data_IF_699699321654
#
_entry.id   IF_699699321654
#
_cell.length_a   1.000
_cell.length_b   1.000
_cell.length_c   1.000
_cell.angle_alpha   90.00
_cell.angle_beta   90.00
_cell.angle_gamma   90.00
#
_symmetry.space_group_name_H-M   'P 1'
#
loop_
_entity.id
_entity.type
_entity.pdbx_description
1 polymer ?
#
# COMPACT_ATOMS: atom_id res chain seq x y z
N UNK A 1 -9.71 23.38 -8.97
CA UNK A 1 -9.26 24.88 -10.04
C UNK A 1 -9.43 24.76 -11.40
N UNK A 2 -10.02 25.77 -12.12
CA UNK A 2 -10.40 25.54 -13.77
C UNK A 2 -9.07 25.22 -14.54
N UNK A 3 -7.48 25.61 -13.90
CA UNK A 3 -6.49 25.46 -14.71
C UNK A 3 -5.96 23.44 -14.55
N UNK A 4 -6.49 22.86 -13.22
CA UNK A 4 -6.21 21.85 -12.90
C UNK A 4 -6.93 20.87 -13.73
N UNK A 5 -8.64 20.99 -14.29
CA UNK A 5 -9.47 20.34 -15.42
C UNK A 5 -9.00 20.76 -16.83
N UNK A 6 -8.90 19.40 -17.55
CA UNK A 6 -8.74 19.02 -18.85
C UNK A 6 -10.14 20.64 -19.62
N UNK A 7 -11.15 20.83 -19.57
CA UNK A 7 -12.18 21.23 -19.60
C UNK A 7 -12.01 22.77 -19.26
N UNK A 8 -10.91 23.38 -18.53
CA UNK A 8 -11.01 25.07 -18.02
C UNK A 8 -12.17 25.41 -16.85
N UNK A 9 -12.98 24.49 -16.56
CA UNK A 9 -14.07 24.70 -15.96
C UNK A 9 -13.64 24.05 -13.99
N UNK A 10 -14.58 24.49 -13.22
CA UNK A 10 -14.46 24.18 -12.01
C UNK A 10 -14.92 22.93 -11.10
N UNK A 11 -13.52 21.57 -10.98
CA UNK A 11 -13.95 20.60 -10.96
C UNK A 11 -15.12 20.37 -9.43
N UNK A 12 -15.90 19.50 -10.22
CA UNK A 12 -17.00 18.95 -8.95
C UNK A 12 -16.21 18.96 -7.54
N UNK A 13 -16.52 19.30 -5.86
CA UNK A 13 -16.09 19.64 -5.38
C UNK A 13 -16.02 18.15 -4.75
N UNK A 14 -16.78 16.94 -4.77
CA UNK A 14 -16.62 15.65 -4.83
C UNK A 14 -16.13 14.53 -5.05
N UNK A 15 -15.89 14.96 -6.55
CA UNK A 15 -14.32 14.58 -7.23
C UNK A 15 -13.66 14.64 -7.09
N UNK A 16 -12.82 15.98 -6.11
CA UNK A 16 -12.35 16.81 -5.81
C UNK A 16 -11.52 16.61 -4.43
N UNK A 17 -12.59 16.19 -3.84
CA UNK A 17 -12.03 16.04 -2.43
C UNK A 17 -11.76 13.81 -2.60
N UNK A 18 -12.28 13.52 -3.53
CA UNK A 18 -12.50 12.15 -3.61
C UNK A 18 -11.02 11.72 -3.94
N UNK A 19 -10.73 12.65 -5.24
CA UNK A 19 -9.07 12.29 -5.75
C UNK A 19 -7.81 12.61 -4.74
N UNK A 20 -8.31 13.43 -4.23
CA UNK A 20 -6.99 14.20 -3.20
C UNK A 20 -6.88 13.32 -1.96
N UNK A 21 -7.81 13.39 -1.44
CA UNK A 21 -7.96 12.33 -0.48
C UNK A 21 -7.12 10.58 -0.55
N UNK A 22 -7.76 10.16 -1.95
CA UNK A 22 -7.21 9.37 -2.72
C UNK A 22 -5.58 9.14 -3.13
N UNK A 23 -5.36 10.54 -3.43
CA UNK A 23 -3.66 10.67 -3.87
C UNK A 23 -2.88 10.76 -2.51
N UNK A 24 -3.24 11.10 -1.24
CA UNK A 24 -3.21 11.87 0.16
C UNK A 24 -2.44 10.45 0.78
N UNK A 25 -3.89 9.81 0.25
CA UNK A 25 -3.78 8.79 1.37
C UNK A 25 -2.81 7.48 0.49
N UNK A 26 -2.51 7.92 -0.56
CA UNK A 26 -1.75 6.70 -1.56
C UNK A 26 -2.59 5.33 -2.15
N UNK A 27 -3.84 5.86 -2.07
CA UNK A 27 -4.79 4.59 -2.71
C UNK A 27 -4.64 4.25 -4.61
N UNK A 28 -5.15 5.41 -4.60
CA UNK A 28 -5.37 5.46 -6.01
C UNK A 28 -6.86 4.59 -6.83
N UNK A 29 -7.69 4.69 -5.88
CA UNK A 29 -9.08 4.56 -6.50
C UNK A 29 -9.44 6.40 -7.07
N UNK A 30 -10.31 6.10 -8.16
CA UNK A 30 -11.12 7.49 -8.66
C UNK A 30 -12.38 7.27 -9.31
N UNK A 31 -12.92 8.33 -9.19
CA UNK A 31 -14.04 8.42 -9.55
C UNK A 31 -14.18 9.05 -11.44
N UNK A 32 -13.35 9.43 -11.65
CA UNK A 32 -12.86 10.10 -12.97
C UNK A 32 -11.90 9.09 -13.91
N UNK A 33 -11.66 9.09 -14.86
CA UNK A 33 -10.51 8.99 -15.89
C UNK A 33 -9.50 10.08 -15.60
N UNK A 34 -7.96 9.93 -14.58
CA UNK A 34 -7.13 11.00 -14.49
C UNK A 34 -6.18 11.57 -15.47
N UNK A 35 -6.11 10.51 -16.27
CA UNK A 35 -5.35 11.12 -17.73
C UNK A 35 -6.25 12.50 -18.78
N UNK A 36 -7.79 11.63 -19.19
CA UNK A 36 -8.11 12.87 -19.89
C UNK A 36 -8.85 13.80 -18.84
N UNK A 37 -9.41 13.60 -17.86
CA UNK A 37 -10.21 14.21 -16.56
C UNK A 37 -9.44 15.72 -16.26
N UNK A 38 -7.94 15.51 -15.91
CA UNK A 38 -7.11 16.35 -15.29
C UNK A 38 -6.45 16.91 -16.52
N UNK A 39 -6.12 18.44 -16.38
CA UNK A 39 -4.77 18.67 -17.34
C UNK A 39 -3.31 18.86 -16.67
N UNK A 40 -2.71 18.72 -17.31
CA UNK A 40 -1.15 18.93 -16.85
C UNK A 40 -0.99 18.95 -15.97
N UNK A 41 -1.65 20.34 -15.14
CA UNK A 41 -1.31 20.59 -14.02
C UNK A 41 -2.10 20.15 -12.69
N UNK A 42 -3.73 19.04 -12.90
CA UNK A 42 -4.03 18.35 -11.99
C UNK A 42 -3.20 17.40 -12.15
N UNK A 43 -2.66 16.78 -12.95
CA UNK A 43 -1.50 15.03 -13.03
C UNK A 43 -0.71 15.56 -11.99
N UNK A 44 0.17 16.46 -12.08
CA UNK A 44 1.18 17.13 -11.49
C UNK A 44 0.97 17.74 -9.77
N UNK A 45 -0.05 17.83 -9.95
CA UNK A 45 -0.66 18.15 -8.36
C UNK A 45 -1.42 16.91 -7.65
N UNK A 46 -1.94 15.74 -8.76
CA UNK A 46 -1.83 14.48 -7.89
C UNK A 46 -0.79 13.50 -7.66
N UNK A 47 0.01 13.98 -8.46
CA UNK A 47 2.12 13.03 -8.56
C UNK A 47 2.52 13.84 -6.87
N UNK A 48 2.25 14.86 -6.80
CA UNK A 48 2.81 15.86 -5.97
C UNK A 48 2.29 15.32 -4.60
N UNK A 49 0.71 15.25 -4.21
CA UNK A 49 0.05 14.65 -3.23
C UNK A 49 0.74 13.02 -2.90
N UNK A 50 0.68 12.03 -4.25
CA UNK A 50 1.19 11.25 -3.77
C UNK A 50 2.30 10.86 -3.21
N UNK A 51 3.48 11.79 -3.92
CA UNK A 51 4.68 11.47 -3.26
C UNK A 51 4.46 12.21 -1.59
N UNK A 52 3.79 12.87 -1.43
CA UNK A 52 3.63 13.98 0.19
C UNK A 52 2.90 12.59 0.89
N UNK A 53 1.86 12.13 0.37
CA UNK A 53 1.62 10.66 1.17
C UNK A 53 2.50 9.62 0.92
N UNK A 54 3.39 8.95 0.15
CA UNK A 54 3.97 7.70 0.07
C UNK A 54 5.32 8.10 0.87
N UNK A 55 5.87 9.14 1.03
CA UNK A 55 6.55 9.59 2.52
C UNK A 55 6.44 9.35 3.95
N UNK A 56 4.71 9.65 3.78
CA UNK A 56 4.31 9.60 4.81
C UNK A 56 3.96 11.13 5.12
N UNK A 57 3.46 12.01 5.67
CA UNK A 57 2.89 13.52 6.32
C UNK A 57 3.80 13.53 7.35
N UNK A 58 4.44 12.66 8.05
CA UNK A 58 5.35 13.35 9.19
C UNK A 58 6.26 13.52 8.64
N UNK A 59 7.09 12.60 7.98
CA UNK A 59 8.47 12.77 6.95
C UNK A 59 8.03 13.92 5.98
N UNK A 60 7.00 14.11 5.08
CA UNK A 60 7.23 15.64 4.16
C UNK A 60 7.12 16.68 4.91
N UNK A 61 6.16 16.80 6.34
CA UNK A 61 5.99 17.83 6.94
C UNK A 61 7.89 18.15 7.71
N UNK A 62 8.38 17.23 8.27
CA UNK A 62 9.85 17.34 8.63
C UNK A 62 10.83 18.08 7.70
N UNK A 63 10.90 17.05 6.01
CA UNK A 63 11.25 18.17 5.13
C UNK A 63 11.38 19.28 4.66
N UNK A 64 9.77 19.72 5.04
CA UNK A 64 9.27 21.78 4.42
C UNK A 64 10.15 22.21 5.76
N UNK A 65 9.88 21.51 6.90
CA UNK A 65 10.40 22.09 8.04
C UNK A 65 11.91 22.20 8.08
N UNK A 66 12.91 21.11 7.28
CA UNK A 66 14.03 21.11 7.56
C UNK A 66 14.69 22.74 6.41
N UNK A 67 13.50 22.60 4.96
CA UNK A 67 13.77 23.67 4.02
C UNK A 67 13.44 24.79 4.42
N UNK A 68 12.65 25.12 5.34
CA UNK A 68 12.43 26.44 5.94
C UNK A 68 13.68 26.59 7.04
N UNK A 69 14.29 25.81 7.46
CA UNK A 69 15.46 26.31 7.81
C UNK A 69 15.12 26.43 9.86
N UNK A 70 13.51 25.83 9.91
CA UNK A 70 13.27 25.47 11.29
C UNK A 70 14.17 24.55 11.72
N UNK A 71 14.11 24.98 13.07
CA UNK A 71 14.67 24.21 14.83
C UNK A 71 13.58 23.37 15.18
N UNK A 72 14.29 22.02 15.48
CA UNK A 72 13.04 21.00 15.70
C UNK A 72 12.42 21.06 17.06
N UNK A 73 11.54 21.24 17.92
CA UNK A 73 11.13 20.94 19.18
C UNK A 73 11.39 19.69 19.59
N UNK A 74 11.69 19.37 20.49
CA UNK A 74 11.72 18.33 21.38
C UNK A 74 10.50 17.25 21.02
N UNK A 75 9.09 17.83 20.62
CA UNK A 75 7.69 17.54 20.47
C UNK A 75 8.00 16.66 19.00
N UNK A 76 8.65 17.16 18.23
CA UNK A 76 8.88 17.46 16.53
C UNK A 76 9.52 15.64 16.39
N UNK A 77 11.09 16.23 17.29
CA UNK A 77 11.95 14.84 17.34
C UNK A 77 11.25 13.26 17.70
N UNK A 78 9.90 13.17 18.72
CA UNK A 78 9.41 12.31 19.43
C UNK A 78 8.47 12.03 18.46
N UNK A 79 7.74 12.78 17.44
CA UNK A 79 6.70 12.70 16.86
C UNK A 79 7.50 11.94 15.22
N UNK A 80 8.83 12.32 14.82
CA UNK A 80 9.36 11.79 13.81
C UNK A 80 9.76 10.14 14.51
N UNK A 81 10.33 10.27 15.37
CA UNK A 81 10.25 8.88 16.10
C UNK A 81 9.22 7.72 16.21
N UNK A 82 7.96 8.50 16.50
CA UNK A 82 7.06 7.17 16.59
C UNK A 82 6.70 7.30 15.12
N UNK A 83 6.75 8.34 14.18
CA UNK A 83 6.24 7.85 12.64
C UNK A 83 7.04 6.81 11.96
N UNK A 84 8.51 7.15 12.18
CA UNK A 84 9.59 6.01 11.62
C UNK A 84 9.95 4.58 12.50
N UNK A 85 8.98 4.20 13.59
CA UNK A 85 8.99 3.11 14.64
C UNK A 85 10.25 2.82 14.77
N UNK A 86 11.31 3.73 15.28
CA UNK A 86 12.77 3.81 15.88
C UNK A 86 12.52 3.73 17.40
N UNK A 87 13.29 3.23 17.91
CA UNK A 87 13.74 3.62 19.16
C UNK A 87 15.47 4.23 19.13
N UNK A 88 15.31 5.59 19.62
CA UNK A 88 15.99 6.27 19.83
C UNK A 88 16.30 7.70 19.04
N UNK A 89 17.05 9.15 19.70
CA UNK A 89 16.20 10.12 18.94
C UNK A 89 17.86 10.93 18.18
N UNK A 90 18.65 9.58 18.24
CA UNK A 90 19.86 10.36 17.08
C UNK A 90 20.10 10.01 15.73
N UNK A 91 20.30 11.26 15.07
CA UNK A 91 20.10 10.87 13.71
C UNK A 91 19.07 10.45 13.00
N UNK A 92 17.88 11.45 13.50
CA UNK A 92 16.53 11.59 12.80
C UNK A 92 16.08 12.53 11.48
N UNK A 93 17.78 13.29 11.42
CA UNK A 93 17.62 13.96 10.01
C UNK A 93 19.13 13.22 8.99
N UNK A 94 19.12 12.71 9.40
CA UNK A 94 20.42 11.36 8.58
C UNK A 94 19.76 10.10 7.91
N UNK A 95 18.55 10.06 8.63
CA UNK A 95 17.23 8.48 8.29
C UNK A 95 16.45 9.85 7.32
N UNK A 96 16.40 10.52 7.50
CA UNK A 96 14.84 11.17 6.25
C UNK A 96 15.71 11.67 5.33
N UNK A 97 16.94 12.44 5.13
CA UNK A 97 17.94 12.47 4.06
C UNK A 97 18.14 11.12 3.25
N UNK A 98 18.40 9.67 3.99
CA UNK A 98 18.49 8.34 3.24
C UNK A 98 16.97 8.07 2.68
N UNK A 99 15.99 8.15 3.37
CA UNK A 99 14.56 8.20 3.02
C UNK A 99 14.79 9.11 1.61
N UNK A 100 14.93 9.84 1.47
CA UNK A 100 14.46 11.20 0.37
C UNK A 100 15.73 10.34 -0.67
N UNK A 101 16.68 10.35 -0.68
CA UNK A 101 17.91 9.37 -1.43
C UNK A 101 17.16 8.52 -2.50
N UNK A 102 17.23 7.75 -1.52
CA UNK A 102 16.30 6.00 -2.10
C UNK A 102 15.19 6.00 -2.55
N UNK A 103 14.65 7.10 -2.29
CA UNK A 103 12.83 7.25 -3.57
C UNK A 103 13.58 7.87 -4.74
N UNK A 104 14.23 9.11 -4.46
CA UNK A 104 14.77 10.04 -5.49
C UNK A 104 15.69 8.22 -6.73
N UNK A 105 16.49 7.88 -5.96
CA UNK A 105 17.26 6.82 -6.64
C UNK A 105 16.11 6.03 -7.76
N UNK A 106 15.09 5.27 -6.72
CA UNK A 106 14.38 4.10 -7.25
C UNK A 106 13.70 4.98 -8.56
N UNK A 107 12.72 6.08 -8.49
CA UNK A 107 11.80 7.05 -8.90
C UNK A 107 12.80 7.30 -10.21
N UNK A 108 13.41 7.44 -10.16
CA UNK A 108 14.92 7.75 -11.23
C UNK A 108 15.00 6.85 -12.02
N UNK A 109 15.32 5.53 -11.51
CA UNK A 109 15.63 4.41 -12.40
C UNK A 109 14.10 4.01 -12.94
N UNK A 110 13.28 4.19 -12.29
CA UNK A 110 12.01 3.89 -13.00
C UNK A 110 11.70 4.40 -13.98
N UNK A 111 11.41 5.94 -13.99
CA UNK A 111 11.93 6.53 -15.34
C UNK A 111 12.65 6.16 -16.26
N UNK A 112 14.03 6.17 -16.04
CA UNK A 112 14.60 5.04 -17.43
C UNK A 112 14.43 4.07 -18.07
N UNK A 113 14.06 3.26 -16.89
CA UNK A 113 13.42 1.75 -17.37
C UNK A 113 12.02 2.31 -18.48
N UNK A 114 10.98 2.92 -17.68
CA UNK A 114 9.73 3.41 -18.60
C UNK A 114 9.58 3.93 -20.04
N UNK A 115 10.94 4.71 -20.26
CA UNK A 115 11.38 5.51 -20.96
C UNK A 115 11.32 4.71 -22.23
N UNK A 116 11.78 3.62 -22.75
CA UNK A 116 11.59 2.65 -24.11
C UNK A 116 10.70 2.31 -24.35
N UNK A 117 9.93 2.35 -23.43
CA UNK A 117 8.14 1.41 -23.18
C UNK A 117 7.70 2.66 -23.67
N UNK A 118 7.15 4.29 -23.44
CA UNK A 118 6.09 4.76 -23.21
C UNK A 118 6.64 5.71 -24.87
N UNK A 119 7.92 5.95 -24.73
CA UNK A 119 8.71 6.82 -25.90
C UNK A 119 8.06 6.95 -27.30
N UNK A 120 8.35 5.15 -27.84
CA UNK A 120 7.56 4.75 -28.88
C UNK A 120 6.31 5.06 -29.48
N UNK A 121 5.35 5.50 -28.16
CA UNK A 121 3.89 5.22 -28.51
C UNK A 121 3.54 6.90 -28.36
N UNK A 122 3.94 7.34 -27.51
CA UNK A 122 3.62 9.07 -27.29
C UNK A 122 4.86 10.07 -27.45
N UNK A 123 5.87 9.80 -28.54
CA UNK A 123 6.90 10.47 -28.71
C UNK A 123 7.80 10.98 -27.36
N UNK A 124 8.94 11.62 -27.31
CA UNK A 124 10.08 12.39 -26.35
C UNK A 124 9.24 12.80 -24.67
N UNK A 125 7.84 13.93 -25.10
CA UNK A 125 7.87 14.80 -23.95
C UNK A 125 6.65 13.86 -23.50
N UNK A 126 5.80 13.32 -24.62
CA UNK A 126 4.60 12.29 -23.68
C UNK A 126 5.49 11.34 -22.97
N UNK A 127 5.93 10.53 -23.38
CA UNK A 127 6.55 9.38 -23.02
C UNK A 127 7.59 9.65 -21.58
N UNK A 128 7.87 10.88 -21.37
CA UNK A 128 8.88 11.46 -20.25
C UNK A 128 7.90 11.76 -19.21
N UNK A 129 6.60 12.10 -19.57
CA UNK A 129 5.92 12.16 -18.76
C UNK A 129 5.36 11.30 -18.12
N UNK A 130 4.62 10.34 -18.92
CA UNK A 130 4.19 9.24 -18.97
C UNK A 130 5.09 8.17 -17.84
N UNK A 131 6.20 8.06 -18.12
CA UNK A 131 7.67 7.95 -17.17
C UNK A 131 7.47 8.25 -15.76
N UNK A 132 7.68 9.10 -15.94
CA UNK A 132 7.91 10.23 -14.77
C UNK A 132 6.11 10.00 -13.61
N UNK A 133 5.00 10.02 -14.00
CA UNK A 133 3.87 9.86 -13.55
C UNK A 133 3.94 8.25 -12.86
N UNK A 134 4.13 7.76 -13.73
CA UNK A 134 3.56 5.85 -13.98
C UNK A 134 5.16 5.84 -12.45
N UNK A 135 6.40 6.11 -12.81
CA UNK A 135 7.43 5.77 -11.73
C UNK A 135 6.84 6.43 -10.09
N UNK A 136 7.08 7.39 -10.62
CA UNK A 136 6.27 8.22 -8.79
C UNK A 136 5.43 6.89 -8.43
N UNK A 137 4.27 6.80 -8.58
CA UNK A 137 2.58 6.05 -8.71
C UNK A 137 3.59 4.59 -8.15
N UNK A 138 4.17 4.09 -9.16
CA UNK A 138 4.39 2.57 -8.88
C UNK A 138 5.24 2.50 -7.41
N UNK A 139 6.39 3.60 -7.32
CA UNK A 139 7.26 3.56 -5.91
C UNK A 139 6.45 3.56 -4.50
N UNK A 140 5.82 4.90 -4.62
CA UNK A 140 4.44 5.00 -3.71
C UNK A 140 3.63 4.30 -3.51
N UNK A 141 3.28 2.98 -4.52
CA UNK A 141 2.54 2.12 -4.03
C UNK A 141 0.82 2.59 -4.84
N UNK A 142 0.53 4.01 -5.54
CA UNK A 142 -0.27 4.85 -5.33
C UNK A 142 -2.06 4.35 -6.43
N UNK A 143 -1.22 3.78 -7.26
CA UNK A 143 -1.79 3.32 -8.41
C UNK A 143 -2.55 4.02 -9.59
N UNK A 144 -2.53 5.18 -9.12
CA UNK A 144 -2.74 6.34 -10.57
C UNK A 144 -2.12 5.98 -12.02
N UNK A 145 -3.16 5.66 -12.78
CA UNK A 145 -2.63 6.12 -14.10
C UNK A 145 -3.25 7.07 -14.78
N UNK A 146 -2.18 7.71 -16.02
CA UNK A 146 -2.77 8.41 -17.14
C UNK A 146 -3.27 7.61 -18.58
N UNK A 147 -3.34 6.00 -18.31
CA UNK A 147 -3.95 5.35 -19.41
C UNK A 147 -5.73 5.09 -18.84
N UNK A 148 -6.37 5.17 -19.70
CA UNK A 148 -7.78 4.92 -19.88
C UNK A 148 -8.22 3.37 -18.96
N UNK A 149 -7.57 2.61 -19.40
CA UNK A 149 -8.02 1.23 -19.01
C UNK A 149 -6.27 0.55 -18.80
N UNK A 150 -5.72 1.75 -17.60
CA UNK A 150 -4.21 1.51 -16.77
C UNK A 150 -3.27 0.51 -17.93
N UNK A 151 -2.53 -0.55 -17.03
CA UNK A 151 -1.92 -1.29 -17.73
C UNK A 151 -2.18 -2.50 -19.22
N UNK A 152 -3.50 -2.19 -19.00
CA UNK A 152 -4.19 -3.32 -19.74
C UNK A 152 -3.14 -3.69 -21.22
N UNK A 153 -3.14 -2.53 -21.87
CA UNK A 153 -2.11 -2.19 -23.17
C UNK A 153 -1.09 -2.73 -22.93
N UNK A 154 -0.22 -3.06 -21.99
CA UNK A 154 1.02 -3.17 -22.04
C UNK A 154 1.15 -4.49 -21.13
N UNK A 155 0.28 -5.38 -20.86
CA UNK A 155 0.17 -6.77 -20.44
C UNK A 155 0.94 -7.46 -20.65
N UNK A 156 1.73 -7.90 -22.39
CA UNK A 156 2.73 -8.63 -22.55
C UNK A 156 4.43 -7.74 -22.75
N UNK A 157 4.23 -6.62 -22.22
CA UNK A 157 5.76 -5.97 -22.11
C UNK A 157 6.43 -6.52 -20.65
N UNK A 158 7.14 -6.86 -20.86
CA UNK A 158 8.02 -7.55 -20.01
C UNK A 158 9.07 -6.27 -19.04
N UNK A 159 9.49 -5.79 -19.95
CA UNK A 159 9.67 -4.66 -19.44
C UNK A 159 8.61 -4.08 -18.40
N UNK A 160 7.84 -3.16 -18.63
CA UNK A 160 6.79 -2.59 -17.95
C UNK A 160 6.52 -3.58 -16.42
N UNK A 161 6.10 -4.53 -16.82
CA UNK A 161 5.96 -5.79 -15.64
C UNK A 161 6.72 -5.76 -15.00
N UNK A 162 8.06 -6.30 -14.79
CA UNK A 162 8.92 -6.23 -13.90
C UNK A 162 9.72 -4.74 -13.41
N UNK A 163 9.37 -3.62 -14.33
CA UNK A 163 9.84 -2.37 -13.31
C UNK A 163 8.87 -1.94 -12.50
N UNK A 164 7.56 -1.80 -12.48
CA UNK A 164 6.59 -1.46 -11.74
C UNK A 164 6.55 -2.79 -11.45
N UNK A 165 6.28 -3.52 -10.71
CA UNK A 165 6.21 -4.65 -9.89
C UNK A 165 7.49 -4.73 -9.31
N UNK A 166 8.90 -4.45 -9.41
CA UNK A 166 9.82 -4.04 -8.75
C UNK A 166 9.83 -2.96 -8.24
N UNK A 167 9.47 -1.77 -8.55
CA UNK A 167 8.78 -0.33 -7.64
C UNK A 167 8.11 -0.60 -6.71
N UNK A 168 7.11 -1.41 -6.53
CA UNK A 168 6.11 -1.71 -6.11
C UNK A 168 6.34 -2.52 -5.11
N UNK A 169 7.24 -3.69 -5.25
CA UNK A 169 7.79 -4.61 -3.82
C UNK A 169 8.60 -3.57 -3.27
N UNK A 170 9.53 -2.89 -3.58
CA UNK A 170 11.31 -1.81 -3.05
C UNK A 170 10.04 -1.00 -2.14
N UNK A 171 8.95 0.19 -2.70
CA UNK A 171 8.34 0.89 -1.76
C UNK A 171 7.45 -0.15 -1.19
N UNK A 172 6.97 -1.10 -0.84
CA UNK A 172 6.08 -2.17 -0.12
C UNK A 172 6.97 -2.55 1.31
N UNK A 173 8.28 -2.69 0.76
CA UNK A 173 9.23 -3.47 1.70
C UNK A 173 9.46 -3.34 2.64
N UNK A 174 9.42 -1.56 2.87
CA UNK A 174 9.94 -0.76 3.94
C UNK A 174 11.78 -0.26 4.12
N UNK A 175 11.65 1.02 3.79
CA UNK A 175 12.60 1.84 4.38
C UNK A 175 13.85 0.67 5.33
N UNK A 176 13.40 0.67 5.93
CA UNK A 176 14.07 0.14 7.12
C UNK A 176 15.23 -1.31 6.66
N UNK A 177 14.14 -2.15 5.65
CA UNK A 177 14.88 -3.51 5.18
C UNK A 177 14.96 -3.12 3.74
N UNK A 178 15.30 -2.22 3.14
CA UNK A 178 16.13 -1.78 1.89
C UNK A 178 17.13 -1.12 2.75
N UNK A 179 17.65 -0.21 3.63
CA UNK A 179 18.94 -0.09 4.30
C UNK A 179 19.42 -0.89 5.08
N UNK A 180 19.36 -2.27 5.69
CA UNK A 180 19.85 -3.21 6.19
C UNK A 180 20.34 -4.12 5.26
N UNK A 181 19.60 -4.27 3.56
CA UNK A 181 20.14 -4.71 2.42
C UNK A 181 21.52 -4.51 1.90
N UNK A 182 20.89 -2.79 1.60
CA UNK A 182 22.30 -1.87 1.20
C UNK A 182 23.12 -2.07 2.24
N UNK A 183 23.37 -1.76 3.73
CA UNK A 183 24.40 -1.80 4.32
C UNK A 183 25.09 -3.15 3.87
N UNK A 184 24.50 -4.48 4.04
CA UNK A 184 25.09 -6.21 3.95
C UNK A 184 25.08 -5.90 2.58
N UNK A 185 24.92 -5.57 1.93
CA UNK A 185 25.61 -5.58 0.20
C UNK A 185 26.49 -4.68 0.33
N UNK A 186 26.65 -3.68 0.72
CA UNK A 186 27.91 -2.81 0.51
C UNK A 186 29.29 -3.38 1.68
N UNK A 187 28.97 -4.08 2.73
CA UNK A 187 29.76 -4.50 3.48
C UNK A 187 30.28 -6.07 2.76
N UNK A 188 29.69 -6.58 2.30
CA UNK A 188 29.85 -7.88 1.33
C UNK A 188 30.79 -7.48 -0.05
N UNK A 189 30.54 -6.33 -0.52
CA UNK A 189 30.88 -5.59 -1.59
C UNK A 189 32.67 -5.48 -1.05
N UNK A 190 32.55 -4.53 -0.14
CA UNK A 190 33.77 -4.46 0.28
C UNK A 190 34.78 -4.84 1.16
N UNK A 191 34.12 -6.42 1.29
CA UNK A 191 34.73 -7.53 1.67
C UNK A 191 35.05 -7.91 3.40
N UNK A 192 34.35 -6.99 4.02
CA UNK A 192 34.61 -6.50 5.27
C UNK A 192 34.43 -7.87 6.00
N UNK A 193 35.25 -8.13 7.21
CA UNK A 193 35.42 -9.93 8.08
C UNK A 193 33.61 -9.30 9.30
N UNK A 194 33.09 -9.01 9.04
CA UNK A 194 32.00 -8.61 10.00
C UNK A 194 30.95 -8.05 9.06
N UNK A 195 30.14 -8.88 8.85
CA UNK A 195 28.86 -8.47 7.94
C UNK A 195 27.58 -8.29 8.88
N UNK A 196 26.93 -7.22 8.62
CA UNK A 196 25.24 -6.80 9.21
C UNK A 196 24.51 -8.19 9.37
N UNK A 197 24.06 -8.51 10.71
CA UNK A 197 23.19 -9.60 10.76
C UNK A 197 21.90 -8.55 10.58
N UNK A 198 20.81 -9.28 9.98
CA UNK A 198 19.47 -8.56 9.31
C UNK A 198 18.78 -8.87 10.57
N UNK A 199 18.17 -7.85 10.95
CA UNK A 199 17.46 -7.74 11.99
C UNK A 199 16.22 -8.49 12.06
N UNK A 200 15.35 -8.96 12.79
CA UNK A 200 13.99 -9.98 12.74
C UNK A 200 13.21 -9.08 11.82
N UNK A 201 12.96 -7.89 11.70
CA UNK A 201 11.66 -7.23 11.31
C UNK A 201 12.16 -7.45 9.71
N UNK A 202 13.54 -7.61 9.10
CA UNK A 202 14.34 -7.54 7.79
C UNK A 202 13.22 -9.09 7.32
N UNK A 203 14.23 -9.70 8.13
CA UNK A 203 13.53 -11.58 8.29
C UNK A 203 12.12 -11.87 8.11
N UNK A 204 11.24 -11.26 8.51
CA UNK A 204 9.68 -10.92 8.78
C UNK A 204 9.24 -10.53 7.63
N UNK A 205 9.79 -9.30 7.21
CA UNK A 205 9.47 -8.40 6.13
C UNK A 205 9.40 -9.39 4.66
N UNK A 206 10.54 -9.64 4.26
CA UNK A 206 10.88 -10.32 3.09
C UNK A 206 10.57 -11.68 2.88
N UNK A 207 10.45 -12.72 4.14
CA UNK A 207 9.74 -13.76 4.01
C UNK A 207 8.51 -13.66 4.17
N UNK A 208 8.09 -13.14 4.69
CA UNK A 208 5.76 -12.96 4.48
C UNK A 208 5.59 -12.20 3.09
N UNK A 209 6.41 -11.74 2.75
CA UNK A 209 6.29 -10.98 1.01
C UNK A 209 6.70 -11.42 0.12
N UNK A 210 7.56 -12.87 0.20
CA UNK A 210 7.89 -13.81 -0.64
C UNK A 210 7.16 -14.33 -0.64
N UNK A 211 6.61 -15.18 0.06
CA UNK A 211 5.30 -16.57 0.28
C UNK A 211 4.42 -15.83 -0.45
N UNK A 212 3.93 -14.57 0.23
CA UNK A 212 2.37 -13.67 -0.84
C UNK A 212 2.41 -13.60 -1.84
N UNK A 213 3.75 -13.43 -2.40
CA UNK A 213 4.15 -13.24 -4.27
C UNK A 213 3.73 -14.57 -4.43
N UNK A 214 4.25 -15.42 -4.27
CA UNK A 214 4.59 -16.87 -4.97
C UNK A 214 3.20 -17.86 -4.95
N UNK A 215 2.64 -17.92 -3.60
CA UNK A 215 0.74 -18.13 -3.07
C UNK A 215 0.21 -16.92 -4.13
N UNK A 216 -0.25 -16.34 -4.18
CA UNK A 216 -0.91 -14.95 -5.22
C UNK A 216 -0.38 -15.60 -6.59
N UNK A 217 0.64 -15.32 -6.98
CA UNK A 217 1.24 -16.03 -8.60
C UNK A 217 0.51 -17.43 -8.90
N UNK A 218 0.79 -18.36 -7.86
CA UNK A 218 0.22 -19.86 -8.62
C UNK A 218 -1.44 -19.72 -7.83
N UNK A 219 -1.69 -19.12 -7.37
CA UNK A 219 -3.08 -18.70 -7.07
C UNK A 219 -4.47 -18.28 -8.65
N UNK A 220 -3.65 -17.18 -8.57
CA UNK A 220 -4.18 -16.37 -9.68
C UNK A 220 -3.86 -17.40 -11.23
N UNK A 221 -2.61 -17.84 -11.47
CA UNK A 221 -2.09 -19.32 -12.48
C UNK A 221 -3.38 -19.67 -12.40
N UNK A 222 -3.72 -20.48 -11.66
CA UNK A 222 -4.27 -21.73 -11.65
C UNK A 222 -6.17 -21.56 -11.76
N UNK A 223 -6.75 -20.22 -11.24
CA UNK A 223 -7.85 -20.03 -11.02
C UNK A 223 -8.27 -19.39 -12.13
N UNK A 224 -7.87 -18.55 -12.97
CA UNK A 224 -7.94 -17.50 -13.66
C UNK A 224 -7.44 -17.91 -15.37
N UNK A 225 -6.75 -18.98 -15.70
CA UNK A 225 -5.90 -19.72 -16.85
C UNK A 225 -7.49 -19.88 -17.76
N UNK A 226 -8.11 -20.59 -16.82
CA UNK A 226 -9.11 -21.09 -18.11
C UNK A 226 -10.31 -19.99 -18.34
N UNK A 227 -10.42 -18.57 -17.64
CA UNK A 227 -11.26 -17.55 -17.62
C UNK A 227 -10.86 -17.02 -19.31
N UNK A 228 -12.24 -16.82 -20.25
CA UNK A 228 -11.63 -16.60 -21.69
C UNK A 228 -11.53 -14.82 -21.55
N UNK A 229 -12.15 -14.36 -20.99
CA UNK A 229 -11.84 -12.51 -20.68
C UNK A 229 -10.83 -12.28 -20.00
N UNK A 230 -9.93 -12.68 -19.51
CA UNK A 230 -8.62 -12.41 -18.26
C UNK A 230 -7.65 -13.27 -18.85
N UNK A 231 -7.13 -14.64 -18.29
CA UNK A 231 -5.84 -15.23 -18.92
C UNK A 231 -6.10 -16.33 -19.89
N UNK A 232 -7.54 -16.89 -20.68
CA UNK A 232 -7.70 -17.64 -21.37
C UNK A 232 -7.06 -17.39 -22.86
N UNK A 233 -7.38 -16.23 -23.30
CA UNK A 233 -6.83 -15.49 -24.67
C UNK A 233 -5.57 -15.37 -25.00
N UNK A 234 -4.45 -15.60 -23.51
CA UNK A 234 -3.74 -15.20 -23.51
C UNK A 234 -2.22 -15.91 -23.61
N UNK A 235 -1.14 -15.97 -24.45
CA UNK A 235 0.07 -16.46 -24.74
C UNK A 235 0.72 -16.97 -23.12
N UNK A 236 1.04 -18.16 -22.98
CA UNK A 236 2.09 -18.89 -21.70
C UNK A 236 2.47 -17.31 -20.83
N UNK A 237 3.52 -17.13 -21.99
CA UNK A 237 4.38 -16.09 -21.42
C UNK A 237 3.57 -14.84 -20.53
N UNK A 238 2.85 -14.08 -21.66
CA UNK A 238 1.54 -13.05 -20.72
C UNK A 238 0.69 -13.53 -19.64
N UNK A 239 0.57 -15.05 -19.58
CA UNK A 239 -0.19 -15.40 -18.88
C UNK A 239 0.74 -15.71 -17.18
N UNK A 240 1.69 -16.16 -17.52
CA UNK A 240 2.57 -16.11 -15.97
C UNK A 240 3.06 -14.35 -15.86
N UNK A 241 3.35 -13.80 -16.70
CA UNK A 241 3.59 -11.75 -16.43
C UNK A 241 2.27 -11.31 -15.76
N UNK A 242 1.47 -11.35 -16.39
CA UNK A 242 0.09 -11.32 -15.65
C UNK A 242 -0.19 -11.75 -14.10
N UNK A 243 -0.76 -13.11 -14.06
CA UNK A 243 -0.35 -13.67 -12.68
C UNK A 243 0.53 -12.88 -11.85
N UNK A 244 1.82 -12.85 -12.07
CA UNK A 244 3.02 -12.31 -11.30
C UNK A 244 2.19 -10.86 -11.16
N UNK A 245 2.08 -10.16 -12.16
CA UNK A 245 1.28 -9.11 -11.76
C UNK A 245 0.53 -8.85 -10.85
N UNK A 246 -0.28 -9.17 -11.13
CA UNK A 246 -1.79 -9.09 -10.13
C UNK A 246 -1.40 -10.14 -8.56
N UNK A 247 -1.00 -10.98 -8.70
CA UNK A 247 -0.11 -11.32 -7.17
C UNK A 247 0.55 -10.06 -6.63
N UNK A 248 1.09 -8.82 -7.10
CA UNK A 248 1.78 -8.00 -6.83
C UNK A 248 1.62 -7.15 -6.69
N UNK A 249 0.17 -6.55 -7.16
CA UNK A 249 -0.89 -5.57 -7.29
C UNK A 249 -1.73 -5.07 -6.19
N UNK A 250 -2.66 -6.20 -5.37
CA UNK A 250 -2.77 -6.61 -4.37
C UNK A 250 -2.06 -5.68 -2.95
N UNK A 251 -1.00 -5.69 -2.80
CA UNK A 251 -0.21 -5.02 -2.25
C UNK A 251 -0.24 -3.93 -2.14
N UNK A 252 -1.26 -3.26 -2.03
CA UNK A 252 -1.14 -1.71 -2.34
C UNK A 252 -1.18 -0.86 -3.39
N UNK A 253 -0.63 -1.73 -4.33
CA UNK A 253 -0.17 -0.90 -5.73
C UNK A 253 -1.01 -0.30 -6.49
N UNK A 254 -2.18 -0.60 -6.90
CA UNK A 254 -3.42 -0.83 -7.40
C UNK A 254 -3.46 -0.38 -9.22
N UNK A 255 -2.69 -0.67 -9.31
CA UNK A 255 -2.31 -1.16 -10.93
C UNK A 255 -3.00 -2.39 -11.30
N UNK A 256 -3.19 -2.28 -12.97
CA UNK A 256 -4.03 -3.68 -13.34
C UNK A 256 -3.22 -3.88 -14.75
N UNK A 257 -3.04 -4.71 -15.26
CA UNK A 257 -2.50 -5.83 -16.33
C UNK A 257 -4.17 -6.12 -17.20
N UNK A 258 -4.56 -6.67 -16.33
CA UNK A 258 -6.29 -7.04 -16.56
C UNK A 258 -7.68 -6.46 -16.01
N UNK A 259 -8.65 -6.66 -16.37
CA UNK A 259 -9.51 -6.22 -16.35
C UNK A 259 -10.50 -7.05 -14.73
N UNK A 260 -10.50 -6.19 -13.74
CA UNK A 260 -10.80 -6.75 -12.53
C UNK A 260 -11.97 -7.21 -12.72
N UNK A 261 -13.13 -6.37 -13.42
CA UNK A 261 -14.73 -6.28 -13.53
C UNK A 261 -14.59 -7.64 -14.27
N UNK A 262 -14.15 -8.53 -15.05
CA UNK A 262 -13.96 -9.49 -16.20
C UNK A 262 -13.68 -10.84 -15.22
N UNK A 263 -12.79 -10.36 -13.86
CA UNK A 263 -12.69 -12.07 -13.09
C UNK A 263 -13.45 -12.66 -12.49
N UNK A 264 -12.95 -14.12 -12.37
CA UNK A 264 -13.96 -15.00 -12.25
C UNK A 264 -14.31 -14.53 -9.99
N UNK A 265 -15.21 -15.07 -9.69
CA UNK A 265 -15.57 -14.85 -8.38
C UNK A 265 -14.56 -15.45 -7.18
N UNK A 266 -13.99 -16.26 -7.66
CA UNK A 266 -13.54 -16.71 -6.93
C UNK A 266 -11.49 -16.29 -6.79
N UNK A 267 -11.12 -15.45 -8.13
CA UNK A 267 -9.95 -14.47 -8.41
C UNK A 267 -10.42 -13.26 -7.97
N UNK A 268 -11.18 -12.69 -7.31
CA UNK A 268 -12.25 -11.52 -6.70
C UNK A 268 -11.77 -12.01 -5.42
N UNK A 269 -12.05 -12.70 -4.44
CA UNK A 269 -11.84 -12.99 -3.32
C UNK A 269 -10.48 -13.35 -3.09
N UNK A 270 -10.07 -13.78 -3.63
CA UNK A 270 -8.36 -14.16 -3.08
C UNK A 270 -7.96 -12.89 -3.38
N UNK A 271 -8.07 -11.78 -4.14
CA UNK A 271 -7.83 -10.76 -4.67
C UNK A 271 -7.89 -9.68 -3.07
N UNK A 272 -8.94 -9.83 -2.88
CA UNK A 272 -9.44 -9.04 -1.54
C UNK A 272 -8.76 -9.80 -0.98
N UNK A 273 -8.15 -10.99 -0.33
CA UNK A 273 -7.92 -11.80 0.87
C UNK A 273 -6.27 -11.00 0.87
N UNK A 274 -6.05 -11.03 0.00
CA UNK A 274 -4.27 -10.33 -0.56
C UNK A 274 -4.69 -8.78 -0.18
N UNK A 275 -5.33 -8.07 -0.57
CA UNK A 275 -5.38 -6.72 -0.43
C UNK A 275 -5.41 -6.38 1.03
N UNK A 276 -6.12 -7.56 1.54
CA UNK A 276 -6.63 -6.98 3.43
C UNK A 276 -4.85 -6.70 4.02
N UNK A 277 -4.20 -7.74 3.90
CA UNK A 277 -3.05 -7.71 4.11
C UNK A 277 -2.35 -6.82 2.71
N UNK A 278 -1.67 -5.88 3.68
CA UNK A 278 -1.49 -4.91 2.83
C UNK A 278 0.72 -4.48 2.70
N UNK A 279 0.92 -3.29 2.97
CA UNK A 279 2.68 -3.44 3.12
C UNK A 279 2.68 -3.98 4.11
N UNK A 280 4.67 -3.64 4.35
CA UNK A 280 5.29 -3.93 5.26
C UNK A 280 5.51 -2.54 6.61
N UNK A 281 6.15 -2.55 7.30
CA UNK A 281 5.61 -1.67 8.39
C UNK A 281 7.17 -0.61 7.70
N UNK A 282 6.84 0.59 7.89
CA UNK A 282 7.48 1.77 7.17
C UNK A 282 7.72 1.51 5.42
N UNK A 283 6.83 0.66 4.84
CA UNK A 283 6.77 0.43 3.84
C UNK A 283 5.47 1.94 3.56
N UNK A 284 5.35 2.39 2.14
CA UNK A 284 4.34 3.44 1.75
C UNK A 284 2.94 3.07 1.56
N UNK A 285 2.72 1.73 1.66
CA UNK A 285 1.24 1.21 1.54
C UNK A 285 0.70 1.41 3.07
N UNK A 286 -0.86 1.27 2.84
CA UNK A 286 -1.75 1.03 3.89
C UNK A 286 -1.93 -0.43 4.29
N UNK A 287 -3.30 -1.08 5.06
CA UNK A 287 -3.93 -1.58 5.58
C UNK A 287 -3.06 -2.58 6.29
N UNK A 288 -3.30 -4.02 6.63
CA UNK A 288 -2.35 -4.75 7.85
C UNK A 288 -1.29 -5.19 7.34
N UNK A 289 -0.64 -5.00 7.88
CA UNK A 289 1.17 -4.77 8.20
C UNK A 289 2.15 -6.76 7.74
N UNK A 290 2.44 -6.47 6.67
CA UNK A 290 2.83 -8.23 6.62
C UNK A 290 3.44 -9.00 8.10
N UNK A 291 4.09 -8.13 8.85
CA UNK A 291 4.75 -8.63 10.19
C UNK A 291 3.18 -8.64 11.54
N UNK A 292 2.49 -8.18 11.18
CA UNK A 292 0.97 -8.33 12.19
C UNK A 292 0.58 -9.50 11.55
N UNK A 293 0.32 -9.63 10.78
CA UNK A 293 -0.10 -11.13 9.88
C UNK A 293 1.16 -12.43 10.81
N UNK A 294 2.28 -12.03 10.46
CA UNK A 294 3.06 -13.01 10.71
C UNK A 294 2.57 -13.33 12.08
N UNK A 295 2.73 -12.55 13.17
CA UNK A 295 2.88 -12.72 14.27
C UNK A 295 1.60 -13.37 14.37
N UNK A 296 0.21 -12.89 14.05
CA UNK A 296 -0.85 -13.85 14.31
C UNK A 296 -1.20 -15.13 14.06
N UNK A 297 -0.49 -15.24 12.74
CA UNK A 297 -0.45 -16.64 12.09
C UNK A 297 0.92 -17.55 12.98
N UNK A 298 1.45 -17.52 13.68
CA UNK A 298 2.96 -17.58 14.64
C UNK A 298 2.16 -18.18 16.06
N UNK A 299 1.07 -17.19 16.50
CA UNK A 299 0.72 -16.99 17.75
C UNK A 299 -0.13 -18.40 17.67
N UNK A 300 -1.35 -18.06 16.54
CA UNK A 300 -2.02 -19.32 16.24
C UNK A 300 -1.38 -20.67 16.53
N UNK A 301 -0.54 -20.88 15.74
CA UNK A 301 0.65 -21.94 15.10
C UNK A 301 0.89 -22.47 16.31
N UNK A 302 1.59 -21.70 17.57
CA UNK A 302 2.08 -21.73 18.69
C UNK A 302 0.78 -22.54 19.68
N UNK A 303 -0.39 -22.13 19.42
CA UNK A 303 -1.53 -22.68 20.26
C UNK A 303 -1.76 -23.92 19.98
N UNK A 304 -2.00 -24.13 18.79
CA UNK A 304 -2.29 -25.43 18.32
C UNK A 304 -1.45 -26.58 17.94
N UNK A 305 0.17 -25.95 18.51
CA UNK A 305 1.49 -26.88 18.91
C UNK A 305 0.82 -26.95 20.70
N UNK A 306 0.15 -26.35 21.13
CA UNK A 306 0.53 -26.64 22.57
C UNK A 306 1.37 -25.94 23.41
N UNK A 307 2.05 -24.96 22.41
CA UNK A 307 3.56 -24.34 23.28
C UNK A 307 2.51 -23.20 24.02
N UNK A 308 3.13 -22.50 25.03
CA UNK A 308 3.32 -21.70 25.83
C UNK A 308 3.56 -20.01 25.12
N UNK A 309 4.74 -20.06 24.27
CA UNK A 309 5.55 -18.79 23.43
C UNK A 309 5.46 -18.95 22.26
N UNK A 310 5.03 -18.09 21.71
CA UNK A 310 4.80 -18.00 20.41
C UNK A 310 6.40 -16.93 19.48
N UNK A 311 7.31 -18.04 19.18
CA UNK A 311 8.59 -17.89 18.91
C UNK A 311 9.15 -17.86 17.27
N UNK A 312 9.79 -16.76 16.96
CA UNK A 312 9.80 -16.70 15.26
C UNK A 312 11.60 -16.09 15.29
N UNK A 313 11.80 -16.63 14.33
CA UNK A 313 13.30 -17.39 14.35
C UNK A 313 14.08 -16.94 15.79
N UNK A 314 14.20 -18.03 16.56
CA UNK A 314 14.75 -18.23 17.54
C UNK A 314 14.30 -16.93 18.60
N UNK A 315 13.51 -16.25 18.08
CA UNK A 315 13.29 -14.69 19.48
C UNK A 315 11.58 -14.77 19.91
N UNK A 316 11.76 -15.22 21.37
CA UNK A 316 9.94 -14.69 21.82
C UNK A 316 9.65 -13.69 21.48
N UNK A 317 8.17 -13.54 20.56
CA UNK A 317 7.88 -12.33 20.59
C UNK A 317 6.58 -11.92 21.68
N UNK A 318 6.59 -10.72 22.36
CA UNK A 318 6.09 -9.95 23.76
C UNK A 318 4.65 -9.97 23.73
N UNK A 319 3.84 -10.51 24.89
CA UNK A 319 2.66 -11.06 24.64
C UNK A 319 2.24 -9.20 24.31
N UNK A 320 2.76 -7.97 24.44
CA UNK A 320 2.06 -6.60 24.74
C UNK A 320 2.20 -6.45 22.62
N UNK A 321 3.15 -6.96 22.18
CA UNK A 321 2.96 -7.29 20.95
C UNK A 321 1.88 -7.80 19.88
N UNK A 322 1.64 -8.95 20.85
CA UNK A 322 0.43 -10.49 20.47
C UNK A 322 -1.00 -9.34 20.61
N UNK A 323 -1.43 -8.98 21.61
CA UNK A 323 -2.53 -8.16 21.82
C UNK A 323 -2.90 -6.72 20.88
N UNK A 324 -1.25 -6.10 20.63
CA UNK A 324 -1.59 -5.22 19.23
C UNK A 324 -1.82 -5.60 18.41
N UNK A 325 -1.22 -6.94 17.89
CA UNK A 325 -2.00 -7.29 17.00
C UNK A 325 -3.11 -7.64 16.30
N UNK A 326 -3.67 -8.18 17.04
CA UNK A 326 -5.16 -8.62 17.54
C UNK A 326 -6.38 -7.91 17.67
N UNK A 327 -5.63 -6.54 18.09
CA UNK A 327 -6.40 -5.07 18.06
C UNK A 327 -6.54 -4.58 16.54
N UNK A 328 -5.18 -4.38 15.94
CA UNK A 328 -4.99 -4.32 14.66
C UNK A 328 -6.23 -4.60 13.94
N UNK A 329 -5.94 -6.23 13.90
CA UNK A 329 -6.40 -7.50 12.84
C UNK A 329 -8.47 -6.92 13.47
N UNK A 330 -8.84 -6.86 14.39
CA UNK A 330 -10.25 -6.93 15.18
C UNK A 330 -10.74 -5.04 14.48
N UNK A 331 -10.31 -4.56 15.02
CA UNK A 331 -10.37 -3.02 14.64
C UNK A 331 -10.21 -2.84 12.58
N UNK A 332 -9.59 -3.54 12.29
CA UNK A 332 -9.59 -3.20 10.76
C UNK A 332 -10.91 -3.85 10.23
N UNK A 333 -11.15 -5.05 10.74
CA UNK A 333 -12.08 -6.03 10.39
C UNK A 333 -13.86 -5.64 10.33
N UNK A 334 -13.85 -4.70 11.41
CA UNK A 334 -14.73 -4.33 12.17
C UNK A 334 -15.35 -3.04 10.92
N UNK A 335 -13.76 -1.85 10.82
CA UNK A 335 -13.94 -1.46 10.33
C UNK A 335 -14.84 -1.37 8.32
N UNK A 336 -14.33 -2.69 8.11
CA UNK A 336 -14.23 -3.16 6.68
C UNK A 336 -15.94 -3.58 6.80
N UNK A 337 -15.83 -4.21 7.19
CA UNK A 337 -17.67 -4.56 7.69
C UNK A 337 -18.64 -3.37 7.69
N UNK A 338 -18.75 -2.35 8.82
CA UNK A 338 -19.02 -1.22 9.07
C UNK A 338 -19.45 -0.26 7.75
N UNK A 339 -17.88 -0.01 6.81
CA UNK A 339 -17.95 0.54 5.58
C UNK A 339 -18.47 -0.21 4.53
N UNK A 340 -18.89 -1.35 4.41
CA UNK A 340 -19.67 -2.13 3.26
C UNK A 340 -20.80 -2.65 3.88
N UNK A 341 -21.47 -2.67 5.27
CA UNK A 341 -22.68 -2.68 5.39
C UNK A 341 -23.14 -0.94 4.90
N UNK A 342 -22.65 0.32 5.40
CA UNK A 342 -23.21 1.60 4.85
C UNK A 342 -23.04 1.59 3.36
N UNK A 343 -22.14 0.83 2.60
CA UNK A 343 -22.41 1.33 1.34
C UNK A 343 -23.26 0.13 0.67
N UNK A 344 -23.85 -0.98 0.90
CA UNK A 344 -25.26 -1.26 0.89
C UNK A 344 -26.22 -1.11 1.34
N UNK A 345 -26.53 -0.32 2.37
CA UNK A 345 -27.58 0.52 2.22
C UNK A 345 -27.80 1.37 1.79
N UNK A 346 -26.76 2.46 1.25
CA UNK A 346 -26.75 3.82 0.09
C UNK A 346 -27.15 2.84 -1.36
N UNK A 347 -26.21 1.95 -1.74
CA UNK A 347 -26.12 1.61 -3.09
C UNK A 347 -26.47 0.18 -3.26
N UNK A 348 -27.59 -0.07 -3.15
CA UNK A 348 -28.37 -1.10 -2.85
C UNK A 348 -28.57 -1.93 -4.39
N UNK A 349 -28.12 -1.49 -5.49
CA UNK A 349 -28.35 -2.08 -6.44
C UNK A 349 -27.29 -2.80 -7.04
N UNK A 350 -25.94 -2.44 -6.19
CA UNK A 350 -24.49 -3.05 -6.72
C UNK A 350 -24.62 -4.69 -5.81
N UNK A 351 -23.38 -5.14 -6.62
CA UNK A 351 -23.27 -6.77 -5.77
C UNK A 351 -22.39 -6.70 -4.77
N UNK A 352 -22.78 -7.48 -4.10
CA UNK A 352 -22.24 -7.32 -2.75
C UNK A 352 -20.48 -7.55 -2.49
N UNK A 353 -20.29 -8.70 -3.99
CA UNK A 353 -18.61 -8.51 -3.98
C UNK A 353 -18.03 -7.85 -4.49
N UNK A 354 -18.43 -6.61 -5.37
CA UNK A 354 -17.89 -5.50 -6.16
C UNK A 354 -17.84 -4.59 -4.43
N UNK A 355 -19.06 -4.59 -3.67
CA UNK A 355 -18.60 -3.43 -2.88
C UNK A 355 -17.53 -4.07 -1.97
N UNK A 356 -17.73 -5.26 -0.80
CA UNK A 356 -17.05 -5.51 -0.24
C UNK A 356 -15.38 -5.42 -1.09
N UNK A 357 -15.04 -5.78 -2.44
CA UNK A 357 -13.99 -5.36 -3.37
C UNK A 357 -13.04 -3.73 -3.39
N UNK A 358 -14.30 -2.74 -3.56
CA UNK A 358 -14.14 -1.61 -3.06
C UNK A 358 -13.66 -1.29 -1.44
N UNK A 359 -14.22 -1.52 -0.94
CA UNK A 359 -13.88 -1.42 0.59
C UNK A 359 -12.49 -1.77 0.87
N UNK A 360 -12.51 -2.82 0.77
CA UNK A 360 -11.37 -3.40 0.98
C UNK A 360 -9.92 -3.10 0.07
N UNK A 361 -10.41 -2.54 -0.87
CA UNK A 361 -9.45 -2.02 -2.01
C UNK A 361 -9.31 -0.80 -1.44
N UNK A 362 -10.43 0.22 -0.77
CA UNK A 362 -10.26 1.77 0.03
C UNK A 362 -9.77 1.12 1.18
N UNK A 363 -9.83 0.56 2.02
CA UNK A 363 -9.34 -0.25 3.49
C UNK A 363 -8.03 0.08 3.57
N UNK A 364 -7.46 -0.77 2.71
CA UNK A 364 -5.61 -1.12 2.76
C UNK A 364 -5.32 -0.57 1.75
N UNK A 365 -5.75 0.62 1.32
CA UNK A 365 -5.17 1.82 0.48
C UNK A 365 -4.76 0.90 -0.49
N UNK A 366 -5.43 0.48 -1.68
CA UNK A 366 -4.98 -0.56 -2.88
C UNK A 366 -5.14 0.49 -4.11
N UNK A 367 -6.22 0.73 -4.23
CA UNK A 367 -6.66 1.70 -5.63
C UNK A 367 -7.03 0.43 -6.47
N UNK A 368 -7.23 -0.99 -6.20
CA UNK A 368 -7.89 -1.70 -7.06
C UNK A 368 -9.60 -1.61 -7.18
N UNK A 369 -10.27 -1.59 -8.75
CA UNK A 369 -11.90 -1.63 -8.63
C UNK A 369 -12.19 -2.42 -9.63
N UNK A 370 -13.56 -3.01 -9.40
CA UNK A 370 -14.10 -3.51 -10.70
C UNK A 370 -15.02 -2.80 -11.32
N UNK A 371 -14.58 -1.63 -11.71
CA UNK A 371 -15.19 -0.55 -12.25
C UNK A 371 -16.65 0.25 -11.43
N UNK A 372 -16.80 -0.28 -10.24
CA UNK A 372 -18.02 0.63 -10.01
C UNK A 372 -17.32 1.92 -8.91
N UNK A 373 -16.59 2.01 -8.86
CA UNK A 373 -16.12 3.44 -7.93
C UNK A 373 -16.97 5.18 -8.28
N UNK A 374 -16.92 5.35 -9.87
CA UNK A 374 -17.79 6.17 -10.57
C UNK A 374 -19.14 6.13 -10.29
N UNK A 375 -19.88 4.89 -10.27
CA UNK A 375 -21.23 4.54 -9.86
C UNK A 375 -21.44 4.65 -8.44
N UNK A 376 -20.64 4.57 -7.56
CA UNK A 376 -21.34 4.85 -6.26
C UNK A 376 -21.50 6.03 -6.01
N UNK A 377 -22.68 5.74 -4.55
CA UNK A 377 -23.29 7.35 -4.70
C UNK A 377 -22.70 8.49 -3.86
N UNK A 378 -22.89 9.78 -3.68
CA UNK A 378 -22.14 10.97 -2.83
C UNK A 378 -21.96 10.18 -1.64
N UNK A 379 -23.09 9.78 -0.69
CA UNK A 379 -22.86 9.27 -0.06
C UNK A 379 -21.92 8.00 0.47
N UNK A 380 -22.04 6.99 -0.53
CA UNK A 380 -20.85 5.69 -0.40
C UNK A 380 -20.00 6.25 -1.01
N UNK A 381 -19.58 7.35 -1.55
CA UNK A 381 -18.30 8.05 -1.73
C UNK A 381 -17.36 8.45 -0.90
N UNK A 382 -18.32 9.03 0.39
CA UNK A 382 -17.87 9.71 1.49
C UNK A 382 -17.52 8.51 2.08
N UNK A 383 -18.07 7.47 2.53
CA UNK A 383 -17.44 6.44 3.54
C UNK A 383 -16.67 5.90 2.83
N UNK A 384 -15.97 5.84 1.18
CA UNK A 384 -15.25 5.39 0.96
C UNK A 384 -13.76 6.11 1.17
N UNK A 385 -14.01 7.54 1.25
CA UNK A 385 -12.92 8.61 2.07
C UNK A 385 -12.43 8.24 3.00
N UNK A 386 -13.54 8.17 3.96
CA UNK A 386 -13.02 8.11 5.42
C UNK A 386 -12.47 6.62 5.75
N UNK A 387 -12.66 5.57 5.20
CA UNK A 387 -12.37 4.67 4.60
C UNK A 387 -11.08 4.17 4.55
N UNK A 388 -10.48 5.13 3.48
CA UNK A 388 -9.44 5.49 3.05
C UNK A 388 -8.03 5.76 4.06
N UNK A 389 -8.79 6.95 4.44
CA UNK A 389 -8.09 8.07 5.71
C UNK A 389 -7.86 7.03 7.02
N UNK A 390 -8.83 5.88 7.60
CA UNK A 390 -8.70 5.16 8.45
C UNK A 390 -7.49 4.28 8.29
N UNK A 391 -7.48 3.39 7.00
CA UNK A 391 -6.59 2.64 6.37
C UNK A 391 -5.33 3.06 6.36
N UNK A 392 -4.92 4.39 6.03
CA UNK A 392 -3.73 5.11 5.72
C UNK A 392 -3.58 5.04 7.03
N UNK A 393 -4.01 6.12 8.21
CA UNK A 393 -3.76 6.43 9.62
C UNK A 393 -2.97 5.10 10.39
N UNK A 394 -3.76 4.30 10.17
CA UNK A 394 -4.32 2.85 10.89
C UNK A 394 -4.94 2.72 12.15
N UNK A 395 -5.70 1.46 12.36
CA UNK A 395 -7.07 1.68 13.14
C UNK A 395 -6.80 2.20 14.92
N UNK A 396 -5.22 1.38 15.03
CA UNK A 396 -5.03 1.99 16.97
C UNK A 396 -4.52 3.20 16.71
N UNK A 397 -3.80 3.84 16.05
CA UNK A 397 -2.97 5.34 15.81
C UNK A 397 -4.77 6.33 15.95
N UNK A 398 -5.10 5.90 15.11
CA UNK A 398 -6.70 6.70 15.23
C UNK A 398 -7.64 6.48 16.47
N UNK A 399 -7.83 5.34 17.15
CA UNK A 399 -8.07 5.01 18.31
C UNK A 399 -7.39 5.73 19.43
N UNK A 400 -6.26 5.95 19.51
CA UNK A 400 -5.45 6.45 20.82
C UNK A 400 -5.53 7.58 20.47
N UNK A 401 -5.65 8.29 19.53
CA UNK A 401 -6.02 9.67 19.01
C UNK A 401 -7.79 10.61 19.58
N UNK A 402 -8.27 9.82 19.55
CA UNK A 402 -9.72 9.85 20.09
C UNK A 402 -10.16 9.47 21.57
N UNK A 403 -9.48 8.09 21.55
CA UNK A 403 -10.02 7.77 23.23
C UNK A 403 -8.62 8.39 24.09
N UNK A 404 -8.14 9.07 23.76
CA UNK A 404 -6.65 9.13 24.47
C UNK A 404 -5.93 8.13 25.11
N UNK A 405 -4.65 8.30 25.69
CA UNK A 405 -3.77 8.08 25.92
C UNK A 405 -4.32 6.94 27.36
N UNK A 406 -4.18 5.71 27.54
CA UNK A 406 -4.22 5.17 28.30
C UNK A 406 -3.18 5.23 30.00
N UNK A 407 -4.68 5.71 31.22
CA UNK A 407 -3.65 6.29 32.19
C UNK A 407 -3.03 4.46 32.76
N UNK A 408 -1.82 4.55 33.52
CA UNK A 408 -1.49 3.57 33.65
C UNK A 408 -2.91 3.07 35.11
N UNK A 409 -3.02 2.43 35.04
CA UNK A 409 -3.68 1.70 36.52
C UNK A 409 -2.92 0.59 37.37
N UNK A 410 -3.10 1.70 38.56
CA UNK A 410 -2.62 0.84 39.75
C UNK A 410 -3.16 -0.12 40.40
N UNK A 411 -4.55 -0.39 39.93
CA UNK A 411 -5.67 -1.61 40.03
C UNK A 411 -5.18 -2.88 39.34
N UNK A 412 -5.23 -4.27 40.08
CA UNK A 412 -5.04 -5.30 39.65
C UNK A 412 -6.29 -5.98 40.01
N UNK A 413 -7.04 -6.42 38.52
CA UNK A 413 -8.23 -7.49 39.24
C UNK A 413 -8.12 -8.61 39.50
N UNK A 414 -8.28 -9.58 40.27
CA UNK A 414 -8.18 -10.75 40.21
C UNK A 414 -8.64 -11.24 38.92
N UNK A 415 -7.70 -12.84 38.60
CA UNK A 415 -7.95 -13.48 37.53
C UNK A 415 -8.89 -14.62 37.75
N UNK A 416 -10.46 -14.60 36.72
CA UNK A 416 -10.95 -15.77 36.64
C UNK A 416 -10.77 -16.55 35.50
N UNK A 417 -11.10 -17.76 35.16
CA UNK A 417 -11.03 -18.72 33.88
C UNK A 417 -12.49 -18.37 33.29
N UNK A 418 -12.05 -17.97 31.94
CA UNK A 418 -13.46 -18.01 30.82
C UNK A 418 -13.51 -18.91 30.10
N UNK A 419 -13.86 -19.52 29.55
CA UNK A 419 -14.27 -20.30 28.39
C UNK A 419 -14.28 -19.53 27.19
N UNK A 420 -12.76 -20.05 26.29
CA UNK A 420 -13.10 -19.77 24.83
C UNK A 420 -13.19 -21.15 24.10
N UNK A 421 -13.74 -21.44 23.29
CA UNK A 421 -14.20 -22.50 22.25
C UNK A 421 -13.54 -22.65 21.82
#
# INVERSE_FOLDING_TARGET
>A
MPFSSSSGTWNDPLVALFTSTSAVCVTGLSVVDVGSYFSFWGQLFVAALVQIGGLGYMTATTFLLLLLGAKFSLRDKVAIQQALDRPGMHGSTQVLRSILATTLIFELTGVFLLLPVFVPDFGFDGGLWYAIFHSINSWNNAGFSLFKDNFIGYQSSVLLNLTVTGLIIFGGIGYQVIMEMYLWLRDRLLRKSHCNIFSLNFKVATSTTLILLIVGTVAFFIIEQRNPDTFGSLDLKTKILAAWFQSVTPRTAGFNTIDFGKMTTAGLFITIALMFIGASPGGTGGGIKTTTLRVLTTCTKAILQGKEEAVLYDRKIPLSLILKAVGVFVGSFATVIGSTILISLTDSSLNFIQILFEVVSAFATVGLSTGITASVSAAGKLVLILTMYVGRVGVLLLMSSLLGDPRPSTLRYPEENLLVG
#
